data_IF_274350976459
#
_entry.id   IF_274350976459
#
_cell.length_a   1.000
_cell.length_b   1.000
_cell.length_c   1.000
_cell.angle_alpha   90.00
_cell.angle_beta   90.00
_cell.angle_gamma   90.00
#
_symmetry.space_group_name_H-M   'P 1'
#
loop_
_entity.id
_entity.type
_entity.pdbx_description
1 polymer ?
#
# COMPACT_ATOMS: atom_id res chain seq x y z
N UNK A 1 -46.08 -44.89 0.08
CA UNK A 1 -45.20 -43.44 0.75
C UNK A 1 -43.44 -43.81 0.86
N UNK A 2 -43.23 -42.54 0.65
CA UNK A 2 -41.52 -42.68 -0.12
C UNK A 2 -40.68 -41.95 1.25
N UNK A 3 -39.77 -42.56 1.39
CA UNK A 3 -38.86 -42.74 2.88
C UNK A 3 -38.36 -41.45 3.25
N UNK A 4 -38.68 -40.62 2.72
CA UNK A 4 -38.05 -39.05 3.20
C UNK A 4 -39.54 -38.57 3.74
N UNK A 5 -40.54 -38.82 3.53
CA UNK A 5 -42.01 -37.97 4.33
C UNK A 5 -41.63 -39.21 5.46
N UNK A 6 -41.34 -39.92 5.92
CA UNK A 6 -41.00 -40.88 7.02
C UNK A 6 -40.20 -40.06 7.77
N UNK A 7 -38.73 -39.70 7.26
CA UNK A 7 -37.90 -38.80 8.06
C UNK A 7 -38.64 -37.80 8.76
N UNK A 8 -38.83 -37.07 7.49
CA UNK A 8 -39.40 -35.53 7.97
C UNK A 8 -40.30 -35.88 9.27
N UNK A 9 -41.49 -36.93 8.86
CA UNK A 9 -42.18 -36.52 10.19
C UNK A 9 -41.92 -36.92 11.41
N UNK A 10 -40.27 -37.60 11.56
CA UNK A 10 -40.15 -38.26 12.88
C UNK A 10 -39.54 -37.03 13.03
N UNK A 11 -38.49 -36.68 12.75
CA UNK A 11 -37.87 -35.22 13.06
C UNK A 11 -39.39 -33.97 13.68
N UNK A 12 -40.03 -33.87 13.11
CA UNK A 12 -40.90 -33.06 13.56
C UNK A 12 -41.57 -33.32 14.59
N UNK A 13 -41.71 -34.82 15.06
CA UNK A 13 -42.52 -35.03 16.43
C UNK A 13 -41.57 -35.16 17.00
N UNK A 14 -40.09 -34.51 17.35
CA UNK A 14 -38.91 -34.59 18.45
C UNK A 14 -38.34 -32.95 18.51
N UNK A 15 -39.04 -32.25 18.23
CA UNK A 15 -38.92 -30.52 17.61
C UNK A 15 -37.69 -30.20 18.94
N UNK A 16 -37.69 -30.32 20.14
CA UNK A 16 -37.01 -29.70 21.21
C UNK A 16 -35.16 -30.43 20.67
N UNK A 17 -35.28 -31.93 20.54
CA UNK A 17 -34.45 -32.67 20.81
C UNK A 17 -33.42 -32.22 19.23
N UNK A 18 -34.00 -32.10 17.98
CA UNK A 18 -33.42 -31.90 16.84
C UNK A 18 -33.02 -30.40 16.95
N UNK A 19 -34.18 -29.53 17.53
CA UNK A 19 -33.47 -27.91 17.57
C UNK A 19 -32.14 -27.86 18.22
N UNK A 20 -31.78 -28.52 19.27
CA UNK A 20 -30.66 -28.55 20.04
C UNK A 20 -29.86 -29.49 19.39
N UNK A 21 -29.88 -30.83 18.29
CA UNK A 21 -28.65 -31.13 18.12
C UNK A 21 -28.13 -30.11 16.07
N UNK A 22 -29.27 -29.36 15.84
CA UNK A 22 -29.08 -28.52 14.63
C UNK A 22 -27.94 -27.32 15.69
N UNK A 23 -28.76 -26.72 16.15
CA UNK A 23 -27.71 -25.54 16.80
C UNK A 23 -26.59 -26.28 17.18
N UNK A 24 -26.21 -26.75 18.17
CA UNK A 24 -25.07 -27.80 18.58
C UNK A 24 -24.20 -28.20 17.00
N UNK A 25 -24.53 -28.69 15.69
CA UNK A 25 -23.91 -28.72 14.61
C UNK A 25 -23.82 -27.53 13.98
N UNK A 26 -24.76 -27.02 13.69
CA UNK A 26 -24.38 -25.07 13.14
C UNK A 26 -23.45 -24.37 13.96
N UNK A 27 -23.25 -24.44 15.15
CA UNK A 27 -21.64 -23.84 15.68
C UNK A 27 -20.92 -24.57 15.25
N UNK A 28 -20.87 -25.76 15.35
CA UNK A 28 -19.41 -26.18 15.04
C UNK A 28 -19.36 -25.74 13.40
N UNK A 29 -20.12 -26.07 12.25
CA UNK A 29 -19.74 -25.90 11.33
C UNK A 29 -19.38 -24.30 11.02
N UNK A 30 -20.36 -23.03 11.38
CA UNK A 30 -20.02 -22.22 11.31
C UNK A 30 -18.58 -21.64 12.53
N UNK A 31 -18.18 -22.27 13.00
CA UNK A 31 -16.95 -21.86 13.81
C UNK A 31 -15.89 -22.32 13.37
N UNK A 32 -15.72 -24.08 11.79
CA UNK A 32 -14.78 -23.76 11.40
C UNK A 32 -15.04 -23.38 10.26
N UNK A 33 -15.86 -22.74 9.27
CA UNK A 33 -15.89 -22.05 8.52
C UNK A 33 -15.75 -20.76 8.38
N UNK A 34 -15.43 -20.12 10.01
CA UNK A 34 -15.21 -18.35 10.00
C UNK A 34 -13.61 -18.59 9.83
N UNK A 35 -13.06 -19.53 11.02
CA UNK A 35 -11.54 -19.35 11.22
C UNK A 35 -11.05 -19.82 9.88
N UNK A 36 -11.62 -20.81 8.84
CA UNK A 36 -10.99 -21.26 7.50
C UNK A 36 -11.06 -19.57 6.65
N UNK A 37 -12.40 -18.88 6.65
CA UNK A 37 -12.60 -17.93 5.97
C UNK A 37 -11.86 -16.71 6.21
N UNK A 38 -11.50 -16.57 7.99
CA UNK A 38 -10.60 -15.77 8.36
C UNK A 38 -9.11 -15.54 7.70
N UNK A 39 -8.59 -17.19 7.84
CA UNK A 39 -7.30 -17.32 7.90
C UNK A 39 -7.43 -17.06 6.46
N UNK A 40 -8.15 -17.41 5.13
CA UNK A 40 -8.50 -17.21 3.71
C UNK A 40 -7.89 -15.59 3.42
N UNK A 41 -9.00 -15.17 4.08
CA UNK A 41 -8.83 -13.36 3.73
C UNK A 41 -7.25 -12.72 4.12
N UNK A 42 -6.95 -13.27 5.28
CA UNK A 42 -5.91 -12.87 6.28
C UNK A 42 -4.33 -13.07 5.07
N UNK A 43 -4.49 -14.43 4.59
CA UNK A 43 -3.41 -14.85 3.83
C UNK A 43 -3.28 -14.02 2.43
N UNK A 44 -4.76 -13.65 1.55
CA UNK A 44 -4.91 -12.78 0.55
C UNK A 44 -4.44 -11.62 0.83
N UNK A 45 -5.20 -11.03 1.67
CA UNK A 45 -4.76 -9.40 2.26
C UNK A 45 -2.99 -9.46 2.40
N UNK A 46 -2.64 -10.42 3.23
CA UNK A 46 -0.65 -10.34 3.42
C UNK A 46 -0.07 -10.53 1.92
N UNK A 47 -0.71 -10.95 1.01
CA UNK A 47 -0.10 -11.86 -0.09
C UNK A 47 -0.52 -10.34 -1.06
N UNK A 48 -1.59 -9.62 -1.16
CA UNK A 48 -1.75 -8.16 -2.01
C UNK A 48 -0.64 -7.05 -1.40
N UNK A 49 -0.86 -7.34 0.03
CA UNK A 49 0.09 -5.91 0.66
C UNK A 49 1.73 -6.40 0.42
N UNK A 50 1.89 -7.46 -0.01
CA UNK A 50 3.65 -8.12 -0.06
C UNK A 50 4.07 -7.75 -1.35
N UNK A 51 2.85 -7.97 -2.14
CA UNK A 51 3.03 -7.28 -3.76
C UNK A 51 3.28 -5.87 -3.89
N UNK A 52 2.00 -5.19 -3.13
CA UNK A 52 2.24 -3.85 -3.35
C UNK A 52 3.55 -3.19 -2.54
N UNK A 53 4.59 -3.91 -1.80
CA UNK A 53 5.05 -3.51 -1.01
C UNK A 53 6.69 -3.83 -2.07
N UNK A 54 6.22 -4.92 -2.98
CA UNK A 54 7.51 -4.52 -3.90
C UNK A 54 8.35 -4.28 -3.80
N UNK A 55 9.64 -4.24 -4.64
CA UNK A 55 10.86 -3.09 -4.24
C UNK A 55 10.91 -1.45 -4.97
N UNK A 56 10.46 -0.53 -3.50
CA UNK A 56 10.32 0.81 -3.71
C UNK A 56 12.00 1.37 -4.30
N UNK A 57 11.37 2.00 -5.65
CA UNK A 57 13.01 2.37 -6.18
C UNK A 57 12.99 4.04 -5.93
N UNK A 58 13.94 4.20 -5.43
CA UNK A 58 13.96 6.21 -5.13
C UNK A 58 15.49 6.76 -6.18
N UNK A 59 15.17 7.03 -7.09
CA UNK A 59 16.30 7.94 -7.87
C UNK A 59 16.07 9.25 -7.24
N UNK A 60 17.34 9.42 -7.54
CA UNK A 60 17.77 10.77 -7.27
C UNK A 60 18.71 11.50 -8.30
N UNK A 61 18.62 12.84 -8.56
CA UNK A 61 20.36 13.30 -9.43
C UNK A 61 21.33 12.89 -8.52
N UNK A 62 22.16 12.60 -9.98
CA UNK A 62 23.80 12.41 -9.38
C UNK A 62 23.82 14.11 -9.13
N UNK A 63 24.80 13.61 -7.76
CA UNK A 63 25.53 15.30 -7.13
C UNK A 63 27.17 14.80 -6.99
N UNK A 64 27.74 15.62 -7.12
CA UNK A 64 29.08 15.75 -7.09
C UNK A 64 29.51 16.95 -5.81
N UNK A 65 29.70 16.71 -4.66
CA UNK A 65 30.19 17.25 -3.35
C UNK A 65 31.68 17.34 -3.64
N UNK A 66 31.92 19.12 -3.81
CA UNK A 66 33.30 19.43 -3.51
C UNK A 66 33.80 19.68 -2.55
N UNK A 67 34.22 19.33 -1.33
CA UNK A 67 34.62 19.82 -0.05
C UNK A 67 36.24 20.82 -0.22
N UNK A 68 35.70 21.84 0.11
CA UNK A 68 36.54 23.25 0.00
C UNK A 68 37.23 23.29 1.29
N UNK A 69 38.81 23.05 1.16
CA UNK A 69 39.61 23.15 2.09
C UNK A 69 40.70 24.62 2.07
N UNK A 70 40.53 25.34 2.88
CA UNK A 70 41.59 26.45 2.80
C UNK A 70 42.50 26.69 3.75
N UNK A 71 43.63 26.20 4.06
CA UNK A 71 44.51 26.37 4.96
C UNK A 71 44.14 25.56 6.49
N UNK A 72 44.01 24.10 6.10
CA UNK A 72 43.67 23.26 7.15
C UNK A 72 41.73 23.73 7.98
N UNK A 73 41.03 24.77 7.35
CA UNK A 73 39.82 25.17 7.66
C UNK A 73 38.56 24.37 6.90
N UNK A 74 38.07 23.39 7.12
CA UNK A 74 37.24 23.13 5.86
C UNK A 74 35.95 23.91 6.22
N UNK A 75 35.37 24.64 4.84
CA UNK A 75 34.63 25.75 4.56
C UNK A 75 33.59 25.32 4.06
N UNK A 76 33.06 23.65 4.26
CA UNK A 76 31.74 23.25 4.27
C UNK A 76 31.76 22.27 2.94
N UNK A 77 31.27 21.40 2.15
CA UNK A 77 30.94 21.09 1.00
C UNK A 77 29.84 21.82 -0.14
N UNK A 78 30.14 22.64 -1.33
CA UNK A 78 28.94 22.96 -2.34
C UNK A 78 29.13 21.82 -2.97
N UNK A 79 27.63 21.11 -3.71
CA UNK A 79 27.09 20.90 -4.03
C UNK A 79 27.87 21.22 -5.85
N UNK A 80 28.19 20.94 -6.24
CA UNK A 80 28.36 21.14 -7.72
C UNK A 80 27.79 20.21 -8.89
N UNK A 81 27.58 20.75 -9.87
CA UNK A 81 26.88 19.85 -10.82
C UNK A 81 26.22 19.04 -10.98
N UNK A 82 24.90 19.60 -10.02
CA UNK A 82 23.48 19.05 -10.04
C UNK A 82 22.93 18.75 -10.74
N UNK A 83 22.40 17.95 -11.60
CA UNK A 83 21.63 17.70 -12.80
C UNK A 83 20.45 16.58 -11.96
N UNK A 84 19.19 18.07 -12.36
CA UNK A 84 18.08 17.68 -12.00
C UNK A 84 17.27 16.88 -12.86
N UNK A 85 16.55 15.81 -12.30
CA UNK A 85 15.45 14.66 -13.60
C UNK A 85 14.22 16.01 -14.32
N UNK A 86 14.61 15.95 -15.15
CA UNK A 86 13.30 16.69 -15.59
C UNK A 86 12.61 15.68 -15.99
N UNK A 87 11.44 16.46 -16.19
CA UNK A 87 9.94 15.41 -16.33
C UNK A 87 9.94 15.08 -17.51
N UNK A 88 10.12 15.49 -18.75
CA UNK A 88 10.65 14.41 -20.14
C UNK A 88 11.55 13.10 -19.89
N UNK A 89 12.26 13.33 -18.68
CA UNK A 89 12.74 12.20 -18.73
C UNK A 89 11.63 11.04 -18.30
N UNK A 90 11.00 11.04 -17.40
CA UNK A 90 10.32 9.92 -16.48
C UNK A 90 9.43 9.18 -17.72
N UNK A 91 9.08 9.53 -19.10
CA UNK A 91 8.75 9.03 -20.40
C UNK A 91 9.71 7.51 -20.16
N UNK A 92 11.23 7.75 -19.97
CA UNK A 92 11.70 6.39 -20.21
C UNK A 92 11.72 5.34 -19.77
N UNK A 93 11.20 5.73 -18.43
CA UNK A 93 10.77 4.94 -17.84
C UNK A 93 9.61 3.75 -17.77
N UNK A 94 8.79 3.92 -18.56
CA UNK A 94 7.96 3.30 -19.36
C UNK A 94 9.24 2.89 -20.80
N UNK A 95 10.00 3.03 -20.97
CA UNK A 95 10.59 2.04 -22.41
C UNK A 95 11.48 0.95 -21.35
N UNK A 96 11.87 0.83 -20.02
CA UNK A 96 12.50 -0.64 -19.96
C UNK A 96 11.91 -1.68 -19.90
N UNK A 97 12.86 -2.80 -20.03
CA UNK A 97 12.10 -3.79 -20.45
C UNK A 97 11.21 -4.49 -19.55
N UNK A 98 10.98 -4.35 -17.89
CA UNK A 98 9.99 -4.63 -17.51
C UNK A 98 9.38 -3.63 -16.52
N UNK A 99 8.76 -2.73 -17.95
CA UNK A 99 8.21 -1.75 -17.47
C UNK A 99 6.92 -1.72 -16.91
N UNK A 100 6.17 -3.40 -17.66
CA UNK A 100 4.74 -3.97 -16.57
C UNK A 100 4.81 -4.26 -15.35
N UNK A 101 6.05 -4.02 -14.97
CA UNK A 101 6.60 -4.16 -13.59
C UNK A 101 6.23 -3.28 -12.71
N UNK A 102 5.93 -1.94 -12.96
CA UNK A 102 6.25 -0.59 -12.59
C UNK A 102 4.56 -0.55 -11.96
N UNK A 103 4.46 -0.63 -10.65
CA UNK A 103 2.80 -0.03 -10.83
C UNK A 103 3.07 1.45 -10.74
N UNK A 104 3.85 2.30 -9.90
CA UNK A 104 3.01 3.27 -10.30
C UNK A 104 4.88 4.29 -9.91
N UNK A 105 4.86 5.27 -10.38
CA UNK A 105 6.20 6.56 -10.48
C UNK A 105 5.36 7.81 -9.74
N UNK A 106 5.82 8.09 -8.73
CA UNK A 106 5.33 9.30 -7.98
C UNK A 106 6.19 10.07 -7.93
N UNK A 107 6.35 11.40 -9.04
CA UNK A 107 7.78 12.12 -9.24
C UNK A 107 7.89 12.93 -7.70
N UNK A 108 8.73 13.54 -7.21
CA UNK A 108 8.59 14.63 -6.08
C UNK A 108 9.81 15.86 -6.62
N UNK A 109 9.72 17.23 -6.74
CA UNK A 109 10.38 18.60 -6.68
C UNK A 109 10.07 18.77 -5.02
N UNK A 110 11.40 18.76 -4.77
CA UNK A 110 11.67 19.92 -3.70
C UNK A 110 12.57 21.25 -3.41
N UNK A 111 11.80 22.31 -2.92
CA UNK A 111 12.50 23.30 -2.83
C UNK A 111 12.10 24.17 -1.79
N UNK A 112 13.19 25.30 -1.54
CA UNK A 112 13.25 26.35 -0.17
C UNK A 112 11.97 26.92 -0.90
N UNK A 113 11.21 27.37 -0.03
CA UNK A 113 10.31 28.52 -0.07
C UNK A 113 10.25 29.98 0.71
N UNK A 114 9.92 30.99 0.92
CA UNK A 114 9.70 32.09 1.85
C UNK A 114 8.24 32.07 1.96
N UNK A 115 7.74 31.96 3.17
CA UNK A 115 6.48 32.40 3.46
C UNK A 115 6.35 33.34 5.08
N UNK A 116 6.07 34.48 4.56
CA UNK A 116 6.33 35.39 5.45
C UNK A 116 7.62 35.77 5.57
N UNK A 117 7.68 35.64 6.58
CA UNK A 117 9.57 35.64 7.81
C UNK A 117 9.91 34.54 7.40
N UNK A 118 9.62 33.05 7.65
CA UNK A 118 9.98 32.39 7.26
C UNK A 118 10.08 31.55 6.42
N UNK A 119 11.53 30.52 6.12
CA UNK A 119 11.85 30.01 5.04
C UNK A 119 11.41 28.48 5.41
N UNK A 120 10.77 28.03 4.25
CA UNK A 120 10.21 26.50 4.46
C UNK A 120 10.31 25.57 3.33
N UNK A 121 10.54 24.40 3.38
CA UNK A 121 10.70 23.23 2.51
C UNK A 121 9.21 22.74 1.93
N UNK A 122 8.80 23.51 0.94
CA UNK A 122 7.85 22.89 -0.38
C UNK A 122 8.07 21.60 -0.89
N UNK A 123 7.15 20.81 -1.01
CA UNK A 123 7.58 19.44 -1.83
C UNK A 123 5.95 19.41 -2.74
N UNK A 124 6.66 20.04 -4.21
CA UNK A 124 5.89 19.15 -5.66
C UNK A 124 5.77 17.79 -5.48
N UNK A 125 4.73 17.57 -5.59
CA UNK A 125 4.02 16.16 -5.77
C UNK A 125 2.83 16.17 -7.17
N UNK A 126 2.66 14.84 -7.70
CA UNK A 126 2.07 14.49 -8.41
C UNK A 126 0.88 13.83 -7.80
N UNK A 127 -0.19 14.34 -7.39
CA UNK A 127 -1.10 13.78 -6.45
C UNK A 127 -1.80 12.35 -6.75
N UNK A 128 -2.23 12.01 -7.91
CA UNK A 128 -2.91 11.29 -8.77
C UNK A 128 -2.34 10.10 -8.83
N UNK A 129 -0.41 9.88 -9.00
CA UNK A 129 0.58 9.05 -8.44
C UNK A 129 0.82 8.93 -7.10
N UNK A 130 0.90 10.06 -6.16
CA UNK A 130 1.27 9.73 -5.35
C UNK A 130 0.10 8.83 -4.30
N UNK A 131 -1.00 9.17 -4.20
CA UNK A 131 -2.59 8.59 -3.58
C UNK A 131 -2.50 7.18 -3.85
N UNK A 132 -2.20 6.80 -4.85
CA UNK A 132 -2.36 5.39 -5.53
C UNK A 132 -0.89 4.57 -4.68
N UNK A 133 0.13 5.49 -4.36
CA UNK A 133 1.56 4.81 -3.56
C UNK A 133 1.15 4.96 -1.96
N UNK A 134 0.91 5.86 -1.58
CA UNK A 134 0.33 5.99 -0.12
C UNK A 134 -1.24 6.42 0.04
N UNK A 135 -1.44 4.78 -0.11
CA UNK A 135 -3.04 4.43 0.46
C UNK A 135 -3.40 4.88 1.97
N UNK A 136 -2.65 4.98 2.86
CA UNK A 136 -2.48 5.10 4.11
C UNK A 136 -2.88 6.72 4.22
N UNK A 137 -2.58 7.72 3.20
CA UNK A 137 -2.68 9.30 3.47
C UNK A 137 -4.21 9.75 3.89
N UNK A 138 -4.17 10.08 4.87
CA UNK A 138 -5.53 10.92 5.17
C UNK A 138 -5.60 12.26 5.04
N UNK A 139 -6.23 12.67 4.43
CA UNK A 139 -5.96 14.22 3.83
C UNK A 139 -7.24 14.84 4.67
N UNK A 140 -6.78 16.20 5.29
CA UNK A 140 -7.76 16.67 6.30
C UNK A 140 -7.77 18.33 5.48
N UNK A 141 -8.49 18.96 5.69
CA UNK A 141 -8.72 20.29 5.03
C UNK A 141 -9.80 20.76 3.88
N UNK A 142 -10.30 21.61 3.85
CA UNK A 142 -11.33 22.17 2.87
C UNK A 142 -10.61 22.56 1.78
N UNK A 143 -11.18 22.32 0.29
CA UNK A 143 -10.97 22.40 -0.70
C UNK A 143 -10.81 23.99 -1.41
#
# INVERSE_FOLDING_TARGET
MKLHTISINNLKRRKAKMAFLTIGLMVGIATIVSLVTLTRSMSSDIEKKMDEFGANILITPSSNALSMNYGGISLGGVAFDQREILEKDLAQIKTIANHMNVSAVAPKVLGGVKVGNHDVMLVGVNFDSELKMKQWWQIFGEA
#
